data_IF_397532657912
#
_entry.id   IF_397532657912
#
_cell.length_a   1.000
_cell.length_b   1.000
_cell.length_c   1.000
_cell.angle_alpha   90.00
_cell.angle_beta   90.00
_cell.angle_gamma   90.00
#
_symmetry.space_group_name_H-M   'P 1'
#
loop_
_entity.id
_entity.type
_entity.pdbx_description
1 polymer ?
#
# COMPACT_ATOMS: atom_id res chain seq x y z
N UNK A 1 -26.45 -5.53 6.41
CA UNK A 1 -25.58 -4.17 6.60
C UNK A 1 -25.19 -5.45 7.90
N UNK A 2 -23.85 -6.18 8.26
CA UNK A 2 -23.28 -7.18 8.87
C UNK A 2 -23.26 -6.29 10.47
N UNK A 3 -23.43 -6.79 10.76
CA UNK A 3 -22.97 -6.73 12.51
C UNK A 3 -22.72 -7.37 13.15
N UNK A 4 -21.31 -8.05 13.16
CA UNK A 4 -20.77 -9.00 13.17
C UNK A 4 -19.95 -8.70 14.77
N UNK A 5 -19.95 -7.73 15.40
CA UNK A 5 -19.26 -7.38 16.68
C UNK A 5 -19.80 -7.12 17.54
N UNK A 6 -19.98 -8.40 18.55
CA UNK A 6 -20.71 -8.20 19.96
C UNK A 6 -19.41 -7.54 21.07
N UNK A 7 -18.17 -8.20 20.77
CA UNK A 7 -17.13 -7.55 22.09
C UNK A 7 -16.72 -6.30 21.84
N UNK A 8 -16.43 -6.01 23.28
CA UNK A 8 -15.81 -4.20 23.59
C UNK A 8 -14.41 -4.88 23.14
N UNK A 9 -13.93 -4.43 22.30
CA UNK A 9 -12.08 -4.34 22.15
C UNK A 9 -11.40 -3.63 22.69
N UNK A 10 -9.83 -4.27 23.27
CA UNK A 10 -8.94 -3.20 23.58
C UNK A 10 -7.56 -3.17 23.43
N UNK A 11 -6.64 -2.28 22.68
CA UNK A 11 -5.83 -2.23 22.20
C UNK A 11 -4.73 -0.90 22.79
N UNK A 12 -3.28 -1.29 22.48
CA UNK A 12 -2.49 -0.41 22.74
C UNK A 12 -2.02 0.81 21.17
N UNK A 13 -2.65 1.51 21.26
CA UNK A 13 -2.68 2.00 19.48
C UNK A 13 -1.72 2.92 19.33
N UNK A 14 -0.24 3.06 19.96
CA UNK A 14 0.76 4.27 20.24
C UNK A 14 2.18 2.58 19.88
N UNK A 15 3.23 2.96 19.16
CA UNK A 15 4.38 2.40 18.52
C UNK A 15 4.91 1.68 20.50
N UNK A 16 5.57 0.49 20.65
CA UNK A 16 6.03 -0.08 21.78
C UNK A 16 7.09 0.28 21.41
N UNK A 17 7.31 1.19 23.02
CA UNK A 17 8.40 1.86 23.12
C UNK A 17 8.44 2.49 24.44
N UNK A 18 9.41 3.57 24.70
CA UNK A 18 9.37 4.57 25.44
C UNK A 18 9.51 5.74 25.18
N UNK A 19 7.90 6.38 25.78
CA UNK A 19 7.67 7.42 24.65
C UNK A 19 6.86 8.38 26.08
N UNK A 20 6.93 9.65 26.03
CA UNK A 20 6.25 10.56 27.18
C UNK A 20 4.64 10.30 27.01
N UNK A 21 4.01 10.05 26.10
CA UNK A 21 2.65 9.58 26.04
C UNK A 21 2.45 8.26 25.41
N UNK A 22 1.39 7.27 25.65
CA UNK A 22 1.30 6.39 25.20
C UNK A 22 -0.67 6.17 25.13
N UNK A 23 -1.38 5.74 24.23
CA UNK A 23 -2.70 5.63 24.01
C UNK A 23 -2.99 4.36 24.18
N UNK A 24 -4.30 4.37 24.67
CA UNK A 24 -4.84 2.70 24.81
C UNK A 24 -6.07 2.88 24.30
N UNK A 25 -6.60 2.31 23.68
CA UNK A 25 -8.28 3.01 23.03
C UNK A 25 -9.15 1.12 23.46
N UNK A 26 -10.60 1.66 23.78
CA UNK A 26 -10.96 0.70 23.53
C UNK A 26 -12.65 1.34 23.01
N UNK A 27 -12.95 0.02 22.26
CA UNK A 27 -14.09 0.55 21.30
C UNK A 27 -15.28 -0.95 21.50
N UNK A 28 -16.38 -0.44 21.30
CA UNK A 28 -17.52 -1.57 21.29
C UNK A 28 -19.07 -1.33 21.90
N UNK A 29 -20.27 -1.50 22.35
CA UNK A 29 -21.28 -0.82 22.92
C UNK A 29 -21.20 -0.44 24.48
N UNK A 30 -20.21 -1.50 25.10
CA UNK A 30 -20.02 -1.49 26.60
C UNK A 30 -18.85 -0.76 27.27
N UNK A 31 -18.30 -0.05 25.87
CA UNK A 31 -16.86 0.97 26.20
C UNK A 31 -16.88 1.75 27.08
N UNK A 32 -18.10 2.74 27.31
CA UNK A 32 -18.20 2.95 28.53
C UNK A 32 -18.30 2.38 29.82
N UNK A 33 -18.65 1.43 29.99
CA UNK A 33 -19.26 0.05 31.45
C UNK A 33 -18.39 -0.48 31.56
N UNK A 34 -17.10 -0.47 30.84
CA UNK A 34 -15.76 -1.15 30.92
C UNK A 34 -15.16 -0.24 31.18
N UNK A 35 -15.05 1.01 30.91
CA UNK A 35 -14.23 1.77 31.26
C UNK A 35 -14.43 2.26 33.01
N UNK A 36 -15.51 2.68 33.00
CA UNK A 36 -16.09 3.11 34.43
C UNK A 36 -15.74 2.43 35.40
N UNK A 37 -15.19 0.93 35.47
CA UNK A 37 -14.94 0.24 35.94
C UNK A 37 -13.09 0.67 37.23
N UNK A 38 -12.59 1.17 36.11
CA UNK A 38 -11.50 1.44 36.71
C UNK A 38 -10.58 2.55 36.14
N UNK A 39 -11.68 3.60 35.55
CA UNK A 39 -11.24 5.04 35.15
C UNK A 39 -12.06 6.01 36.27
N UNK A 40 -11.29 6.55 36.84
CA UNK A 40 -12.26 7.21 38.15
C UNK A 40 -12.05 9.12 37.86
N UNK A 41 -12.86 9.70 37.22
CA UNK A 41 -12.76 11.67 36.88
C UNK A 41 -12.36 11.91 38.08
N UNK A 42 -11.54 12.99 37.90
CA UNK A 42 -11.29 13.74 38.84
C UNK A 42 -12.38 14.94 39.03
N UNK A 43 -13.01 14.78 37.90
CA UNK A 43 -14.44 15.97 38.01
C UNK A 43 -15.42 15.56 39.42
N UNK A 44 -15.31 14.08 39.39
CA UNK A 44 -16.40 12.43 39.93
C UNK A 44 -17.44 13.00 39.14
N UNK A 45 -17.37 13.21 37.90
CA UNK A 45 -18.67 13.27 36.89
C UNK A 45 -18.64 11.58 36.60
N UNK A 46 -19.98 11.22 36.20
CA UNK A 46 -19.94 9.81 35.71
C UNK A 46 -19.57 10.22 34.08
N UNK A 47 -20.06 9.14 33.08
CA UNK A 47 -19.66 9.28 32.01
C UNK A 47 -20.74 9.59 31.21
N UNK A 48 -21.25 9.42 31.52
CA UNK A 48 -23.21 10.03 30.88
C UNK A 48 -23.07 11.31 31.17
N UNK A 49 -22.36 12.05 32.10
CA UNK A 49 -22.57 13.52 32.06
C UNK A 49 -21.03 14.50 31.59
N UNK A 50 -20.38 13.56 30.94
CA UNK A 50 -19.27 14.13 30.28
C UNK A 50 -19.87 14.51 28.85
N UNK A 51 -19.53 15.27 28.06
CA UNK A 51 -19.93 16.00 26.65
C UNK A 51 -19.15 14.98 25.88
N UNK A 52 -19.63 14.40 24.87
CA UNK A 52 -19.15 13.91 23.80
C UNK A 52 -17.89 14.50 22.60
N UNK A 53 -16.83 13.66 22.37
CA UNK A 53 -15.71 14.40 22.25
C UNK A 53 -14.73 15.49 23.16
N UNK A 54 -15.14 15.55 24.59
CA UNK A 54 -14.14 16.04 25.68
C UNK A 54 -13.02 15.12 25.74
N UNK A 55 -12.09 15.96 26.63
CA UNK A 55 -11.40 15.53 27.36
C UNK A 55 -11.20 15.97 28.76
N UNK A 56 -11.08 14.81 29.70
CA UNK A 56 -10.88 15.66 31.28
C UNK A 56 -9.74 14.18 31.70
N UNK A 57 -9.05 14.99 32.97
CA UNK A 57 -8.40 14.24 34.44
C UNK A 57 -9.07 13.13 34.63
N UNK A 58 -8.47 11.89 35.06
CA UNK A 58 -8.40 10.58 35.76
C UNK A 58 -7.39 9.84 36.38
N UNK A 59 -7.95 8.97 37.18
CA UNK A 59 -7.17 8.45 38.13
C UNK A 59 -7.19 7.27 37.32
N UNK A 60 -6.11 6.36 36.86
CA UNK A 60 -6.70 5.24 36.04
C UNK A 60 -5.80 4.07 37.20
N UNK A 61 -6.81 3.25 37.70
CA UNK A 61 -6.51 2.12 38.93
C UNK A 61 -6.69 0.65 38.28
N UNK A 62 -6.16 -0.22 38.97
CA UNK A 62 -6.32 -1.59 38.67
C UNK A 62 -7.42 -2.09 39.85
N UNK A 63 -7.97 -3.35 39.28
CA UNK A 63 -9.08 -3.82 39.76
C UNK A 63 -9.09 -4.08 41.35
N UNK A 64 -7.90 -4.00 42.19
CA UNK A 64 -7.67 -3.81 43.47
C UNK A 64 -7.90 -2.54 44.16
N UNK A 65 -8.09 -1.44 43.44
CA UNK A 65 -8.09 -0.25 43.86
C UNK A 65 -6.72 0.61 43.98
N UNK A 66 -5.54 -0.19 43.13
CA UNK A 66 -4.20 0.64 42.98
C UNK A 66 -3.82 1.98 42.16
N UNK A 67 -3.57 2.68 42.24
CA UNK A 67 -3.30 3.64 40.62
C UNK A 67 -2.51 3.07 40.38
N UNK A 68 -2.56 2.95 39.22
CA UNK A 68 -1.25 3.08 37.86
C UNK A 68 -0.94 4.50 37.26
N UNK A 69 -2.11 5.03 36.93
CA UNK A 69 -1.93 6.69 36.50
C UNK A 69 -2.27 7.32 36.72
N UNK A 70 -2.08 8.90 36.66
CA UNK A 70 -3.44 9.83 35.92
C UNK A 70 -3.13 10.39 34.62
N UNK A 71 -4.11 10.08 34.20
CA UNK A 71 -3.93 9.98 32.85
C UNK A 71 -4.98 10.82 32.08
N UNK A 72 -5.06 11.49 31.14
CA UNK A 72 -5.89 12.37 30.02
C UNK A 72 -7.04 10.48 29.45
N UNK A 73 -8.01 11.09 29.72
CA UNK A 73 -9.29 10.41 29.33
C UNK A 73 -10.18 11.40 27.45
N UNK A 74 -9.95 10.76 26.87
CA UNK A 74 -11.23 11.31 25.26
C UNK A 74 -12.46 10.15 25.36
N UNK A 75 -13.92 10.66 25.39
CA UNK A 75 -14.24 10.21 25.12
C UNK A 75 -14.99 10.24 24.13
N UNK A 76 -15.22 9.19 23.10
CA UNK A 76 -16.68 9.18 21.58
C UNK A 76 -17.71 8.15 21.56
N UNK A 77 -18.86 9.28 21.52
CA UNK A 77 -20.46 8.94 21.48
C UNK A 77 -20.27 8.14 19.80
N UNK A 78 -20.98 6.46 19.80
CA UNK A 78 -21.55 6.55 18.83
C UNK A 78 -22.34 7.72 17.96
N UNK A 79 -22.38 8.10 16.44
CA UNK A 79 -21.77 7.53 15.27
C UNK A 79 -20.31 8.33 15.28
N UNK A 80 -20.24 9.45 16.20
CA UNK A 80 -19.06 10.42 15.96
C UNK A 80 -17.31 9.71 16.70
N UNK A 81 -17.43 8.42 16.66
CA UNK A 81 -16.12 7.63 16.64
C UNK A 81 -15.25 7.85 15.46
N UNK A 82 -14.29 6.89 15.20
CA UNK A 82 -13.15 6.05 14.68
C UNK A 82 -14.01 4.88 14.07
N UNK A 83 -14.38 4.18 14.61
CA UNK A 83 -15.12 2.87 14.58
C UNK A 83 -16.44 2.95 14.19
N UNK A 84 -17.15 4.28 14.17
CA UNK A 84 -18.75 4.51 14.48
C UNK A 84 -19.41 3.79 15.74
N UNK A 85 -18.72 3.20 16.74
CA UNK A 85 -19.00 2.83 18.21
C UNK A 85 -18.92 3.66 19.16
N UNK A 86 -18.87 3.73 20.26
CA UNK A 86 -18.51 4.00 21.64
C UNK A 86 -17.34 3.76 21.97
N UNK A 87 -16.28 4.99 21.97
CA UNK A 87 -15.00 4.60 22.10
C UNK A 87 -13.79 5.73 22.94
N UNK A 88 -13.46 5.09 23.61
CA UNK A 88 -13.06 5.27 25.35
C UNK A 88 -11.44 5.83 24.56
N UNK A 89 -10.28 6.63 24.93
CA UNK A 89 -8.97 6.89 25.08
C UNK A 89 -8.41 7.29 25.84
N UNK A 90 -7.58 6.42 26.11
CA UNK A 90 -6.11 6.92 27.37
C UNK A 90 -4.96 7.02 27.45
N UNK A 91 -5.05 8.52 27.05
CA UNK A 91 -3.74 8.81 27.10
C UNK A 91 -3.19 9.30 28.51
N UNK A 92 -1.54 7.91 28.74
CA UNK A 92 -1.37 7.90 29.84
C UNK A 92 0.33 7.45 29.93
N UNK A 93 1.07 7.44 30.38
CA UNK A 93 2.46 7.85 30.42
C UNK A 93 2.95 6.65 29.57
N UNK A 94 4.09 6.48 28.76
CA UNK A 94 4.49 6.15 28.13
C UNK A 94 5.10 4.92 28.08
N UNK A 95 5.17 3.99 29.23
CA UNK A 95 6.00 3.42 29.99
C UNK A 95 5.24 2.10 29.07
N UNK A 96 6.51 0.85 28.88
CA UNK A 96 5.91 -0.34 28.46
C UNK A 96 5.20 -1.36 29.79
N UNK A 97 5.50 -1.26 31.06
CA UNK A 97 4.83 -2.02 31.87
C UNK A 97 3.87 -0.98 32.25
N UNK A 98 4.09 0.56 32.21
CA UNK A 98 2.37 0.96 32.77
C UNK A 98 1.00 0.45 32.03
N UNK A 99 1.76 0.59 30.33
CA UNK A 99 0.56 0.75 29.40
C UNK A 99 -0.04 -1.27 29.44
N UNK A 100 0.79 -2.11 29.49
CA UNK A 100 0.38 -2.95 29.59
C UNK A 100 -0.41 -3.44 30.74
N UNK A 101 -0.15 -2.73 32.09
CA UNK A 101 -1.12 -3.06 33.24
C UNK A 101 -2.38 -1.98 32.86
N UNK A 102 -2.21 -1.18 32.10
CA UNK A 102 -3.92 -0.72 32.03
C UNK A 102 -4.86 -1.75 31.01
N UNK A 103 -4.00 -1.85 29.84
CA UNK A 103 -4.79 -2.66 28.99
C UNK A 103 -5.25 -4.10 30.21
N UNK A 104 -4.11 -4.47 30.79
CA UNK A 104 -4.73 -5.45 31.78
C UNK A 104 -5.94 -5.23 32.56
N UNK A 105 -6.15 -4.18 32.69
CA UNK A 105 -7.21 -3.74 33.65
C UNK A 105 -8.18 -3.52 32.76
N UNK A 106 -8.29 -3.30 31.33
CA UNK A 106 -9.13 -3.02 30.35
C UNK A 106 -10.06 -4.78 30.10
N UNK A 107 -8.88 -5.54 30.14
CA UNK A 107 -9.17 -7.01 30.15
C UNK A 107 -10.06 -7.32 31.17
N UNK A 108 -9.66 -7.19 32.53
CA UNK A 108 -10.33 -7.55 33.83
C UNK A 108 -11.39 -6.76 33.86
N UNK A 109 -11.80 -5.78 33.21
CA UNK A 109 -13.43 -5.04 33.38
C UNK A 109 -13.96 -5.53 32.25
N UNK A 110 -13.67 -6.60 31.14
CA UNK A 110 -14.40 -7.13 30.27
C UNK A 110 -14.12 -6.44 29.29
N UNK A 111 -13.03 -6.13 28.63
CA UNK A 111 -12.50 -6.17 27.31
C UNK A 111 -11.87 -6.60 26.58
N UNK A 112 -11.87 -7.55 25.53
CA UNK A 112 -11.35 -8.31 25.13
C UNK A 112 -9.91 -7.99 24.03
N UNK A 113 -8.87 -8.56 23.52
CA UNK A 113 -7.79 -8.01 22.90
C UNK A 113 -8.47 -8.14 21.64
N UNK A 114 -7.83 -6.22 21.15
CA UNK A 114 -8.53 -6.49 19.54
C UNK A 114 -7.07 -7.02 18.63
N UNK A 115 -7.95 -7.94 17.87
CA UNK A 115 -6.79 -8.35 16.40
C UNK A 115 -6.43 -7.38 15.31
N UNK A 116 -5.24 -7.62 14.76
CA UNK A 116 -4.88 -7.22 13.93
C UNK A 116 -5.58 -6.10 13.16
N UNK A 117 -5.56 -4.97 13.01
CA UNK A 117 -6.85 -4.09 12.14
C UNK A 117 -8.08 -3.72 12.08
N UNK A 118 -8.22 -4.21 13.59
CA UNK A 118 -9.83 -4.90 14.12
C UNK A 118 -10.93 -3.51 14.25
N UNK A 119 -9.75 -2.11 14.51
CA UNK A 119 -10.55 -0.77 14.78
C UNK A 119 -10.41 -0.49 13.38
N UNK A 120 -9.92 -0.28 12.54
CA UNK A 120 -10.30 -0.05 10.80
C UNK A 120 -11.03 -1.38 10.09
N UNK A 121 -11.07 -2.13 10.68
CA UNK A 121 -12.36 -3.19 9.87
C UNK A 121 -13.79 -2.88 10.75
N UNK A 122 -13.94 -2.45 11.61
CA UNK A 122 -15.52 -1.82 12.77
C UNK A 122 -15.61 -0.65 12.31
N UNK A 123 -14.62 0.50 11.48
CA UNK A 123 -14.80 1.28 10.88
C UNK A 123 -15.30 1.08 8.97
N UNK A 124 -15.08 0.48 8.75
CA UNK A 124 -15.04 -0.28 6.89
C UNK A 124 -16.69 -0.64 7.46
N UNK A 125 -17.07 -1.69 8.07
CA UNK A 125 -18.40 -2.11 8.63
C UNK A 125 -19.36 -1.11 9.13
N UNK A 126 -18.97 -0.01 10.13
CA UNK A 126 -19.95 0.87 10.58
C UNK A 126 -20.19 1.78 8.76
N UNK A 127 -19.79 1.66 7.85
CA UNK A 127 -19.76 2.51 6.93
C UNK A 127 -19.18 3.99 6.66
N UNK A 128 -18.13 4.04 7.59
CA UNK A 128 -17.53 5.62 7.84
C UNK A 128 -15.91 5.41 6.79
N UNK A 129 -15.36 4.37 6.49
CA UNK A 129 -14.72 4.49 5.20
C UNK A 129 -14.73 3.11 4.49
N UNK A 130 -14.61 3.37 2.85
CA UNK A 130 -14.57 2.29 1.66
C UNK A 130 -13.62 1.80 2.13
N UNK A 131 -13.38 0.04 1.27
CA UNK A 131 -12.26 -0.16 1.28
C UNK A 131 -10.79 0.05 1.41
N UNK A 132 -10.76 1.29 -0.10
CA UNK A 132 -9.38 1.72 -0.74
C UNK A 132 -9.34 2.63 0.46
N UNK A 133 -10.40 3.28 0.66
CA UNK A 133 -9.78 4.34 1.86
C UNK A 133 -9.26 3.83 3.28
N UNK A 134 -9.84 2.97 3.61
CA UNK A 134 -9.29 2.08 4.62
C UNK A 134 -7.52 1.23 4.45
N UNK A 135 -7.35 0.76 2.85
CA UNK A 135 -6.42 0.07 2.39
C UNK A 135 -4.77 1.66 2.75
N UNK A 136 -5.49 3.26 2.23
CA UNK A 136 -4.74 3.98 2.14
C UNK A 136 -4.40 4.38 3.61
N UNK A 137 -5.38 4.19 5.03
CA UNK A 137 -4.65 4.38 6.07
C UNK A 137 -3.38 3.52 6.66
N UNK A 138 -3.41 2.34 6.13
CA UNK A 138 -2.03 1.59 6.24
C UNK A 138 -1.01 2.24 5.28
N UNK A 139 -1.19 2.84 4.07
CA UNK A 139 -0.03 3.28 3.30
C UNK A 139 0.48 4.44 3.90
N UNK A 140 -0.67 5.30 5.01
CA UNK A 140 -0.34 6.76 5.44
C UNK A 140 0.66 6.10 6.63
N UNK A 141 0.66 5.11 7.24
CA UNK A 141 1.33 4.77 8.39
C UNK A 141 2.50 3.88 7.98
N UNK A 142 2.69 3.27 6.41
CA UNK A 142 3.75 2.63 6.24
C UNK A 142 4.49 3.72 5.32
N UNK A 143 4.24 4.27 4.75
CA UNK A 143 5.23 5.36 4.08
C UNK A 143 6.63 5.86 4.26
N UNK A 144 7.17 5.40 3.49
CA UNK A 144 8.64 5.79 3.64
C UNK A 144 9.20 7.10 2.71
N UNK A 145 8.02 7.68 1.86
CA UNK A 145 8.01 8.65 0.76
C UNK A 145 7.42 9.42 0.75
N UNK A 146 7.89 10.84 0.53
CA UNK A 146 6.71 11.97 0.20
C UNK A 146 5.84 11.80 -0.61
N UNK A 147 5.99 11.10 -1.35
CA UNK A 147 5.11 10.77 -2.64
C UNK A 147 3.80 9.85 -2.02
N UNK A 148 4.28 8.35 -1.18
CA UNK A 148 3.56 7.52 -0.77
C UNK A 148 2.72 7.73 0.24
N UNK A 149 3.09 8.98 1.21
CA UNK A 149 2.69 9.87 1.87
C UNK A 149 1.05 11.13 1.18
N UNK A 150 1.76 10.97 0.41
CA UNK A 150 0.63 12.03 -0.74
C UNK A 150 -0.48 11.17 -1.06
N UNK A 151 -0.45 10.17 -1.93
CA UNK A 151 -1.35 9.22 -2.29
C UNK A 151 -1.80 8.49 -1.32
N UNK A 152 -1.35 8.14 -0.09
CA UNK A 152 -2.23 7.73 0.89
C UNK A 152 -2.85 9.00 1.29
N UNK A 153 -2.64 9.99 1.56
CA UNK A 153 -3.68 11.41 1.84
C UNK A 153 -4.74 11.44 0.65
N UNK A 154 -4.37 11.20 -0.48
CA UNK A 154 -5.22 11.34 -1.63
C UNK A 154 -6.19 9.84 -1.65
N UNK A 155 -5.97 8.59 -1.33
CA UNK A 155 -6.70 7.60 -1.51
C UNK A 155 -7.90 7.98 0.18
N UNK A 156 -6.92 8.02 1.16
CA UNK A 156 -8.43 8.70 2.39
C UNK A 156 -9.05 9.79 1.93
N UNK A 157 -9.09 10.80 1.37
CA UNK A 157 -9.69 11.67 0.56
C UNK A 157 -10.74 11.47 0.39
N UNK A 158 -10.99 10.06 -0.67
CA UNK A 158 -11.94 9.36 -1.28
C UNK A 158 -11.86 9.47 -2.79
N UNK A 159 -10.88 10.13 -3.55
CA UNK A 159 -10.55 10.35 -4.68
C UNK A 159 -11.10 9.24 -5.61
N UNK A 160 -9.91 8.27 -5.50
CA UNK A 160 -10.23 6.92 -6.19
C UNK A 160 -11.53 6.35 -6.17
N UNK A 161 -12.31 6.10 -5.10
CA UNK A 161 -13.83 5.72 -4.62
C UNK A 161 -14.84 6.43 -5.28
N UNK A 162 -14.46 7.91 -5.27
CA UNK A 162 -15.50 8.59 -6.52
C UNK A 162 -15.50 8.73 -8.28
N UNK A 163 -14.23 8.34 -8.49
CA UNK A 163 -13.49 7.93 -9.57
C UNK A 163 -14.19 6.52 -9.75
N UNK A 164 -14.28 5.40 -9.20
CA UNK A 164 -15.11 4.27 -9.27
C UNK A 164 -16.43 4.03 -8.74
N UNK A 165 -16.64 5.24 -8.29
CA UNK A 165 -18.62 5.36 -8.30
C UNK A 165 -19.27 5.79 -9.23
N UNK A 166 -18.53 6.53 -10.13
CA UNK A 166 -18.56 7.52 -11.35
C UNK A 166 -18.74 5.82 -12.24
N UNK A 167 -17.54 5.41 -12.31
CA UNK A 167 -17.73 4.03 -13.24
C UNK A 167 -18.81 2.86 -13.07
N UNK A 168 -18.40 2.51 -12.23
CA UNK A 168 -20.21 1.77 -11.72
C UNK A 168 -21.35 2.39 -12.18
N UNK A 169 -21.48 3.85 -11.70
CA UNK A 169 -22.76 4.68 -12.08
C UNK A 169 -22.81 4.60 -13.66
N UNK A 170 -21.92 4.50 -14.26
CA UNK A 170 -22.00 4.50 -16.03
C UNK A 170 -22.08 3.08 -16.49
N UNK A 171 -21.75 2.01 -16.29
CA UNK A 171 -21.81 0.63 -16.08
C UNK A 171 -23.36 0.52 -15.39
N UNK A 172 -23.82 0.88 -14.65
CA UNK A 172 -25.40 0.48 -14.51
C UNK A 172 -26.60 1.07 -15.34
N UNK A 173 -25.87 2.43 -15.80
CA UNK A 173 -26.76 3.19 -17.13
C UNK A 173 -26.65 2.15 -17.77
N UNK A 174 -25.55 1.64 -18.42
CA UNK A 174 -26.00 1.32 -19.70
C UNK A 174 -26.56 -0.23 -19.32
N UNK A 175 -26.37 -1.16 -18.12
CA UNK A 175 -27.35 -2.24 -17.88
C UNK A 175 -28.53 -1.63 -18.07
N UNK A 176 -29.40 -1.22 -17.33
CA UNK A 176 -30.73 -0.56 -17.28
C UNK A 176 -31.00 -0.57 -18.57
N UNK A 177 -30.16 0.32 -19.91
CA UNK A 177 -30.76 0.51 -20.81
C UNK A 177 -31.12 -0.62 -21.70
N UNK A 178 -29.90 -1.49 -21.75
CA UNK A 178 -30.25 -2.77 -22.29
C UNK A 178 -31.20 -3.70 -21.94
N UNK A 179 -31.47 -3.46 -20.26
CA UNK A 179 -32.65 -4.51 -19.95
C UNK A 179 -33.80 -3.69 -20.53
N UNK A 180 -34.34 -2.40 -20.90
CA UNK A 180 -35.20 -1.52 -20.75
C UNK A 180 -35.47 -1.79 -22.47
N UNK A 181 -34.49 -2.57 -23.55
CA UNK A 181 -34.58 -2.80 -24.74
C UNK A 181 -35.13 -4.56 -24.71
N UNK A 182 -34.62 -5.74 -23.52
CA UNK A 182 -35.29 -6.60 -23.86
C UNK A 182 -36.81 -7.02 -23.04
N UNK A 183 -36.99 -6.20 -21.77
CA UNK A 183 -37.98 -6.52 -21.13
C UNK A 183 -39.57 -5.56 -21.81
N UNK A 184 -38.79 -4.70 -22.96
CA UNK A 184 -40.27 -3.51 -23.39
C UNK A 184 -39.73 -3.25 -24.73
N UNK A 185 -39.74 -3.94 -25.45
CA UNK A 185 -39.76 -4.02 -27.20
C UNK A 185 -40.43 -3.40 -27.63
N UNK A 186 -41.68 -3.18 -27.33
CA UNK A 186 -42.56 -2.46 -28.18
C UNK A 186 -43.02 -0.90 -27.58
N UNK A 187 -42.51 -0.44 -26.38
CA UNK A 187 -42.52 0.65 -25.54
C UNK A 187 -41.37 1.78 -26.11
N UNK A 188 -42.51 2.66 -26.90
CA UNK A 188 -41.65 4.33 -27.73
C UNK A 188 -40.87 4.89 -26.06
N UNK A 189 -40.04 4.17 -25.65
CA UNK A 189 -39.20 4.59 -24.13
C UNK A 189 -37.95 5.72 -24.36
N UNK A 190 -37.51 6.96 -24.11
CA UNK A 190 -36.77 7.45 -24.46
C UNK A 190 -34.98 6.53 -23.62
N UNK A 191 -34.95 5.60 -24.81
CA UNK A 191 -33.79 4.44 -24.89
C UNK A 191 -32.34 5.36 -25.22
N UNK A 192 -31.23 4.60 -24.54
CA UNK A 192 -29.97 5.26 -25.49
C UNK A 192 -29.89 4.34 -26.98
N UNK A 193 -29.25 4.99 -27.82
CA UNK A 193 -29.39 4.26 -28.92
C UNK A 193 -28.23 2.91 -28.61
N UNK A 194 -28.08 2.30 -29.42
CA UNK A 194 -26.80 1.01 -29.57
C UNK A 194 -25.51 1.62 -29.55
N UNK A 195 -25.41 2.84 -30.81
CA UNK A 195 -24.40 3.84 -30.69
C UNK A 195 -24.14 4.69 -29.53
N UNK A 196 -24.71 4.68 -29.00
CA UNK A 196 -24.87 5.53 -27.09
C UNK A 196 -24.42 4.64 -26.32
N UNK A 197 -24.65 3.70 -26.38
CA UNK A 197 -24.56 2.07 -25.39
C UNK A 197 -22.66 2.05 -26.08
N UNK A 198 -22.59 2.14 -27.29
CA UNK A 198 -21.19 1.45 -27.60
C UNK A 198 -20.00 3.14 -26.88
N UNK A 199 -20.53 4.43 -27.31
CA UNK A 199 -19.54 5.32 -26.70
C UNK A 199 -19.42 5.66 -25.52
N UNK A 200 -20.31 4.91 -25.27
CA UNK A 200 -20.76 4.70 -23.54
C UNK A 200 -19.08 4.03 -22.96
N UNK A 201 -19.29 2.52 -23.34
CA UNK A 201 -18.59 1.80 -23.12
C UNK A 201 -17.48 2.19 -23.73
N UNK A 202 -17.16 2.70 -24.62
CA UNK A 202 -15.77 3.10 -25.19
C UNK A 202 -14.99 4.25 -23.98
N UNK A 203 -15.87 5.20 -23.63
CA UNK A 203 -15.56 6.34 -22.76
C UNK A 203 -14.99 5.25 -21.34
N UNK A 204 -16.10 4.10 -20.85
CA UNK A 204 -15.37 3.85 -19.20
C UNK A 204 -14.30 2.99 -19.93
N UNK A 205 -14.13 2.14 -20.83
CA UNK A 205 -12.46 1.67 -21.21
C UNK A 205 -11.76 2.27 -20.94
N UNK A 206 -11.77 3.93 -21.66
CA UNK A 206 -10.83 4.74 -21.82
C UNK A 206 -10.58 5.45 -19.80
N UNK A 207 -11.33 4.98 -19.39
CA UNK A 207 -11.10 5.55 -18.05
C UNK A 207 -10.43 4.36 -17.32
N UNK A 208 -10.67 3.26 -17.30
CA UNK A 208 -10.21 2.22 -16.87
C UNK A 208 -8.74 1.33 -17.20
N UNK A 209 -8.44 1.68 -18.45
CA UNK A 209 -6.91 2.00 -18.98
C UNK A 209 -6.27 3.35 -18.39
N UNK A 210 -6.64 3.81 -18.65
CA UNK A 210 -6.26 5.59 -17.35
C UNK A 210 -5.56 4.59 -16.00
N UNK A 211 -6.26 3.97 -15.27
CA UNK A 211 -6.69 3.44 -14.27
C UNK A 211 -5.39 2.49 -13.99
N UNK A 212 -5.30 1.83 -14.97
CA UNK A 212 -4.51 0.44 -15.15
C UNK A 212 -3.19 1.13 -15.57
N UNK A 213 -2.94 1.73 -16.14
CA UNK A 213 -1.75 2.52 -16.67
C UNK A 213 -1.14 3.18 -15.57
N UNK A 214 -1.66 3.80 -14.34
CA UNK A 214 -1.34 4.42 -13.37
C UNK A 214 -0.61 3.37 -12.07
N UNK A 215 -0.97 2.05 -12.31
CA UNK A 215 -0.74 0.97 -11.39
C UNK A 215 0.80 0.88 -11.43
N UNK A 216 1.77 1.08 -12.26
CA UNK A 216 3.18 0.92 -12.45
C UNK A 216 3.66 1.93 -11.41
N UNK A 217 3.16 3.51 -11.59
CA UNK A 217 3.82 4.66 -10.98
C UNK A 217 3.47 4.15 -9.13
N UNK A 218 2.11 3.44 -8.46
CA UNK A 218 1.72 3.20 -7.40
C UNK A 218 2.18 1.99 -6.91
N UNK A 219 2.56 1.02 -7.69
CA UNK A 219 3.54 0.08 -7.11
C UNK A 219 4.70 0.64 -6.78
N UNK A 220 5.74 1.11 -8.07
CA UNK A 220 6.63 1.95 -7.85
C UNK A 220 6.94 2.52 -6.03
N UNK A 221 5.73 3.29 -5.99
CA UNK A 221 6.27 3.92 -4.96
C UNK A 221 5.15 3.52 -3.96
N UNK A 222 4.62 2.56 -3.39
CA UNK A 222 4.28 2.01 -2.20
C UNK A 222 4.43 0.90 -1.88
N UNK A 223 4.51 -0.20 -3.23
CA UNK A 223 5.10 -1.38 -2.65
C UNK A 223 6.71 -1.92 -2.93
N UNK A 224 7.07 -1.02 -3.86
CA UNK A 224 8.25 -1.19 -4.78
C UNK A 224 8.84 -1.72 -5.40
N UNK A 225 9.72 -1.60 -6.05
CA UNK A 225 10.50 -2.07 -7.86
C UNK A 225 11.46 -3.29 -7.22
N UNK A 226 11.15 -4.63 -7.77
CA UNK A 226 12.11 -6.03 -7.84
C UNK A 226 13.54 -5.59 -8.88
N UNK A 227 14.31 -4.98 -7.63
CA UNK A 227 15.56 -5.00 -8.06
C UNK A 227 16.76 -5.48 -7.65
N UNK A 228 17.96 -6.03 -9.03
CA UNK A 228 18.69 -6.22 -9.06
C UNK A 228 20.17 -5.66 -9.08
N UNK A 229 21.01 -5.89 -8.37
CA UNK A 229 22.11 -5.40 -8.93
C UNK A 229 23.54 -5.81 -9.32
N UNK A 230 23.83 -6.34 -10.72
CA UNK A 230 24.54 -6.78 -11.06
C UNK A 230 25.38 -6.76 -11.48
N UNK A 231 26.83 -7.37 -12.25
CA UNK A 231 28.34 -7.31 -12.65
C UNK A 231 29.30 -7.67 -12.00
N UNK A 232 30.28 -7.71 -12.70
CA UNK A 232 31.53 -8.92 -12.17
C UNK A 232 31.92 -8.43 -11.07
N UNK A 233 32.90 -9.21 -10.33
CA UNK A 233 33.30 -8.86 -8.77
C UNK A 233 34.31 -7.76 -9.00
N UNK A 234 34.10 -6.73 -7.71
CA UNK A 234 35.05 -6.27 -7.48
C UNK A 234 34.77 -4.71 -8.60
N UNK A 235 33.59 -4.67 -9.70
CA UNK A 235 33.12 -3.66 -10.30
C UNK A 235 32.20 -2.60 -9.34
N UNK A 236 32.68 -2.59 -7.93
CA UNK A 236 32.04 -1.68 -7.06
C UNK A 236 30.09 -1.89 -6.66
N UNK A 237 29.46 -3.35 -7.25
CA UNK A 237 28.21 -3.43 -6.45
C UNK A 237 28.15 -2.75 -5.27
N UNK A 238 28.66 -3.37 -4.31
CA UNK A 238 28.43 -2.59 -2.71
C UNK A 238 28.24 -1.63 -2.49
N UNK A 239 29.80 -0.67 -3.38
CA UNK A 239 29.67 0.55 -3.71
C UNK A 239 28.27 0.92 -3.93
N UNK A 240 27.34 0.60 -5.10
CA UNK A 240 25.94 1.11 -5.41
C UNK A 240 25.09 0.55 -4.20
N UNK A 241 25.39 -0.31 -3.48
CA UNK A 241 24.27 -1.12 -3.15
C UNK A 241 24.33 0.15 -1.37
N UNK A 242 25.63 0.60 -0.93
CA UNK A 242 25.87 0.98 0.01
C UNK A 242 25.18 2.42 -0.16
N UNK A 243 25.37 3.46 -1.42
CA UNK A 243 24.48 4.59 -1.64
C UNK A 243 23.56 4.37 -1.58
N UNK A 244 22.71 3.77 -2.38
CA UNK A 244 21.47 3.58 -2.31
C UNK A 244 21.15 3.12 -0.77
N UNK A 245 21.51 2.69 0.05
CA UNK A 245 21.33 2.13 1.44
C UNK A 245 21.42 2.88 2.66
N UNK A 246 22.13 3.96 1.79
CA UNK A 246 22.36 5.63 2.86
C UNK A 246 21.31 6.31 2.92
N UNK A 247 20.29 6.51 2.11
CA UNK A 247 19.11 6.63 1.82
C UNK A 247 18.01 6.92 2.77
N UNK A 248 18.43 7.03 4.18
CA UNK A 248 17.66 6.20 4.93
C UNK A 248 17.25 4.76 4.71
N UNK A 249 17.87 3.95 5.43
CA UNK A 249 17.44 2.88 5.69
C UNK A 249 15.95 2.80 5.73
N UNK A 250 15.02 2.56 5.54
CA UNK A 250 13.44 1.97 5.90
C UNK A 250 13.98 0.57 6.75
N UNK A 251 13.98 1.56 8.13
CA UNK A 251 14.00 0.32 9.10
C UNK A 251 12.70 -0.66 8.91
N UNK A 252 12.73 -1.59 8.39
CA UNK A 252 12.07 -2.87 8.67
C UNK A 252 12.49 -3.03 10.15
N UNK A 253 11.78 -2.79 10.87
CA UNK A 253 11.11 -3.50 12.22
C UNK A 253 11.20 -4.42 12.27
N UNK A 254 12.03 -5.12 12.83
CA UNK A 254 11.73 -6.73 13.34
C UNK A 254 10.14 -6.72 13.51
N UNK A 255 9.19 -7.26 12.46
CA UNK A 255 8.28 -7.83 13.17
C UNK A 255 8.69 -9.37 13.60
N UNK A 256 8.38 -9.13 15.30
CA UNK A 256 8.95 -11.14 15.46
C UNK A 256 7.61 -11.94 14.66
N UNK A 257 8.32 -12.87 13.57
CA UNK A 257 7.14 -13.68 13.30
C UNK A 257 7.43 -14.06 11.81
N UNK A 258 7.98 -13.23 10.82
CA UNK A 258 8.23 -13.72 9.57
C UNK A 258 9.35 -14.76 9.31
N UNK A 259 9.60 -15.69 9.86
CA UNK A 259 10.67 -16.83 9.41
C UNK A 259 10.06 -17.47 8.32
N UNK A 260 10.30 -16.74 7.07
CA UNK A 260 11.17 -18.18 6.14
C UNK A 260 10.80 -17.38 4.86
N UNK A 261 10.15 -16.08 4.93
CA UNK A 261 10.29 -14.91 3.34
C UNK A 261 11.75 -14.61 2.91
N UNK A 262 12.28 -14.93 1.87
CA UNK A 262 13.51 -13.95 1.65
C UNK A 262 13.29 -12.24 1.96
N UNK A 263 14.80 -12.42 2.36
CA UNK A 263 15.22 -10.98 3.48
C UNK A 263 15.24 -9.52 2.05
N UNK A 264 13.99 -9.21 1.80
CA UNK A 264 14.65 -8.27 0.87
C UNK A 264 14.71 -6.68 1.40
N UNK A 265 15.94 -6.34 0.97
CA UNK A 265 15.91 -4.78 1.78
C UNK A 265 15.65 -3.74 1.10
N UNK A 266 14.23 -2.97 1.34
CA UNK A 266 13.80 -1.95 0.95
C UNK A 266 14.41 -0.76 1.04
N UNK A 267 15.10 0.38 0.05
CA UNK A 267 15.59 0.87 0.03
C UNK A 267 15.17 2.34 -0.96
N UNK A 268 14.65 3.39 -0.29
CA UNK A 268 14.64 4.49 -0.96
C UNK A 268 15.55 5.37 -1.87
N UNK A 269 14.77 5.20 -3.36
CA UNK A 269 15.05 6.17 -4.15
C UNK A 269 14.31 7.50 -4.67
N UNK A 270 14.63 8.48 -4.36
CA UNK A 270 13.47 9.31 -4.67
C UNK A 270 12.32 9.07 -4.23
N UNK A 271 11.63 9.13 -5.09
CA UNK A 271 10.02 8.99 -4.41
C UNK A 271 9.57 7.59 -4.69
N UNK A 272 10.31 6.09 -5.04
CA UNK A 272 10.43 5.39 -5.17
C UNK A 272 10.50 4.52 -4.54
N UNK A 273 10.74 2.95 -3.94
CA UNK A 273 11.11 2.09 -3.39
C UNK A 273 12.18 1.15 -4.16
N UNK A 274 13.05 0.63 -3.80
CA UNK A 274 13.37 -0.64 -4.37
C UNK A 274 13.45 -1.60 -3.88
N UNK A 275 13.15 -2.80 -4.08
CA UNK A 275 13.81 -4.00 -3.40
C UNK A 275 14.31 -4.71 -3.79
N UNK A 276 15.81 -4.71 -3.14
CA UNK A 276 17.08 -5.60 -3.15
C UNK A 276 16.58 -6.54 -3.08
N UNK A 277 17.20 -7.88 -4.28
CA UNK A 277 16.94 -9.12 -3.80
C UNK A 277 18.46 -9.67 -3.58
N UNK A 278 18.08 -10.29 -2.48
CA UNK A 278 19.13 -11.54 -1.80
C UNK A 278 20.54 -10.45 -1.31
N UNK A 279 20.22 -9.49 0.05
CA UNK A 279 21.51 -9.31 0.89
C UNK A 279 21.52 -10.60 2.21
N UNK A 280 21.53 -11.60 2.15
CA UNK A 280 21.88 -12.40 3.15
C UNK A 280 23.60 -11.85 3.67
N UNK A 281 23.58 -10.89 4.01
CA UNK A 281 25.12 -10.93 4.60
C UNK A 281 25.13 -8.92 4.71
N UNK A 282 24.07 -8.03 5.12
CA UNK A 282 23.96 -6.66 4.69
C UNK A 282 24.51 -6.52 6.91
N UNK A 283 24.36 -7.67 7.88
CA UNK A 283 25.04 -7.62 9.07
C UNK A 283 25.88 -8.53 9.23
N UNK A 284 26.40 -9.52 8.18
CA UNK A 284 27.64 -9.95 8.56
C UNK A 284 28.03 -9.92 6.92
N UNK A 285 29.61 -9.83 6.95
CA UNK A 285 30.68 -10.07 5.57
C UNK A 285 29.99 -9.47 4.43
N UNK A 286 31.67 -8.32 3.95
CA UNK A 286 31.86 -7.78 2.62
C UNK A 286 31.84 -8.94 1.35
N UNK A 287 32.08 -10.39 2.10
CA UNK A 287 32.51 -11.43 0.88
C UNK A 287 31.34 -12.46 0.26
N UNK A 288 30.27 -12.00 0.31
CA UNK A 288 28.69 -12.68 -0.05
C UNK A 288 28.19 -12.07 -1.43
N UNK A 289 28.84 -10.90 -1.28
CA UNK A 289 28.14 -10.01 -2.72
C UNK A 289 28.51 -9.99 -3.60
N UNK A 290 29.84 -10.58 -3.21
CA UNK A 290 31.37 -11.16 -4.43
C UNK A 290 31.26 -11.61 -5.14
N UNK A 291 30.57 -13.01 -4.38
CA UNK A 291 30.58 -14.18 -4.84
C UNK A 291 29.25 -14.46 -5.54
N UNK A 292 28.78 -13.32 -6.17
CA UNK A 292 27.61 -13.56 -7.18
C UNK A 292 27.52 -14.54 -8.22
N UNK A 293 27.82 -15.91 -8.61
CA UNK A 293 28.31 -16.49 -10.07
C UNK A 293 27.03 -16.20 -11.04
N UNK A 294 27.45 -16.72 -12.23
CA UNK A 294 26.45 -16.34 -13.43
C UNK A 294 25.16 -17.06 -13.55
N UNK A 295 25.09 -18.09 -12.59
CA UNK A 295 23.90 -18.54 -12.62
C UNK A 295 23.08 -18.07 -11.41
N UNK A 296 23.55 -17.69 -10.74
CA UNK A 296 22.80 -17.03 -9.07
C UNK A 296 22.47 -15.55 -10.11
N UNK A 297 22.72 -14.81 -10.34
CA UNK A 297 22.28 -13.75 -11.04
C UNK A 297 21.28 -13.82 -11.99
N UNK A 298 21.67 -14.87 -12.95
CA UNK A 298 20.33 -15.33 -13.57
C UNK A 298 19.13 -15.00 -13.05
N UNK A 299 18.85 -16.43 -12.28
CA UNK A 299 17.38 -16.63 -10.99
C UNK A 299 16.93 -15.25 -10.66
N UNK A 300 17.98 -14.67 -10.51
CA UNK A 300 17.70 -13.48 -9.85
C UNK A 300 17.38 -12.33 -10.72
N UNK A 301 17.97 -12.07 -11.77
CA UNK A 301 17.55 -11.62 -13.17
C UNK A 301 16.21 -11.62 -13.22
N UNK A 302 15.58 -13.30 -13.79
CA UNK A 302 14.48 -13.88 -13.58
C UNK A 302 13.09 -12.72 -12.86
N UNK A 303 13.52 -12.73 -11.73
CA UNK A 303 12.51 -12.73 -10.43
C UNK A 303 12.39 -10.49 -10.65
N UNK A 304 13.27 -10.21 -11.41
CA UNK A 304 13.93 -8.44 -10.98
C UNK A 304 12.74 -7.50 -12.45
N UNK A 305 12.17 -6.55 -11.93
CA UNK A 305 11.72 -5.75 -12.66
C UNK A 305 12.91 -4.34 -13.39
N UNK A 306 13.67 -4.16 -12.40
CA UNK A 306 15.07 -3.17 -12.64
C UNK A 306 16.23 -4.00 -12.54
N UNK A 307 17.12 -3.64 -13.15
CA UNK A 307 18.44 -4.10 -13.25
C UNK A 307 19.57 -3.59 -13.57
N UNK A 308 20.29 -3.10 -11.99
CA UNK A 308 20.92 -2.04 -12.38
C UNK A 308 22.59 -3.03 -12.78
N UNK A 309 22.80 -2.85 -13.85
CA UNK A 309 23.77 -3.64 -14.31
C UNK A 309 25.49 -2.71 -14.22
N UNK A 310 26.58 -3.04 -13.31
CA UNK A 310 27.47 -2.19 -12.50
C UNK A 310 28.67 -2.47 -13.49
N UNK A 311 29.29 -2.03 -14.10
CA UNK A 311 30.92 -1.97 -14.91
C UNK A 311 31.32 -0.84 -14.47
N UNK A 312 33.09 -1.61 -14.05
CA UNK A 312 34.16 -0.45 -13.61
C UNK A 312 34.61 -0.59 -14.82
N UNK A 313 34.67 1.32 -15.08
CA UNK A 313 35.84 2.00 -15.94
C UNK A 313 37.22 2.14 -16.59
N UNK A 314 37.45 1.85 -15.25
CA UNK A 314 38.91 1.73 -14.64
C UNK A 314 39.78 0.26 -14.91
N UNK A 315 39.22 -0.33 -15.91
CA UNK A 315 39.94 -1.01 -16.41
C UNK A 315 39.70 -1.93 -17.73
N UNK A 316 40.32 -2.65 -18.54
CA UNK A 316 39.94 -2.76 -19.82
C UNK A 316 38.63 -3.62 -19.76
N UNK A 317 37.63 -3.63 -20.58
CA UNK A 317 36.59 -4.26 -20.81
C UNK A 317 36.70 -5.85 -21.18
N UNK A 318 36.45 -6.51 -20.74
CA UNK A 318 37.02 -8.38 -20.59
C UNK A 318 35.33 -9.21 -21.12
N UNK A 319 35.84 -10.92 -21.22
CA UNK A 319 34.78 -11.47 -21.77
C UNK A 319 33.81 -11.77 -20.61
N UNK A 320 34.13 -11.47 -19.16
CA UNK A 320 33.34 -11.66 -18.07
C UNK A 320 32.39 -10.44 -18.14
N UNK A 321 32.86 -9.24 -18.49
CA UNK A 321 31.75 -8.18 -19.17
C UNK A 321 30.88 -8.34 -20.26
N UNK A 322 31.45 -9.23 -21.16
CA UNK A 322 30.25 -9.39 -22.06
C UNK A 322 29.26 -10.11 -21.78
N UNK A 323 29.67 -11.26 -20.37
CA UNK A 323 28.77 -12.13 -20.21
C UNK A 323 27.46 -11.65 -19.79
N UNK A 324 28.17 -10.81 -18.66
CA UNK A 324 26.99 -9.82 -18.41
C UNK A 324 26.31 -9.19 -18.96
N UNK A 325 26.71 -8.27 -20.07
CA UNK A 325 25.96 -7.56 -20.83
C UNK A 325 24.99 -8.32 -21.95
N UNK A 326 25.36 -9.22 -22.11
CA UNK A 326 25.01 -10.63 -22.44
C UNK A 326 23.25 -11.46 -22.32
N UNK A 327 23.70 -11.05 -20.74
CA UNK A 327 21.99 -11.40 -19.62
C UNK A 327 21.80 -10.46 -19.60
N UNK A 328 22.31 -8.94 -19.88
CA UNK A 328 21.06 -7.91 -19.51
C UNK A 328 20.49 -7.41 -20.60
N UNK A 329 21.12 -7.81 -22.22
CA UNK A 329 20.83 -8.02 -22.93
C UNK A 329 19.32 -8.59 -23.37
N UNK A 330 18.95 -9.67 -23.10
CA UNK A 330 18.25 -10.88 -22.78
C UNK A 330 16.91 -10.59 -22.20
N UNK A 331 17.64 -10.30 -20.78
CA UNK A 331 16.70 -9.63 -19.65
C UNK A 331 15.71 -8.07 -20.43
N UNK A 332 16.22 -7.31 -21.02
CA UNK A 332 15.77 -6.42 -21.66
C UNK A 332 14.59 -6.70 -22.60
N UNK A 333 14.95 -7.51 -23.62
CA UNK A 333 14.66 -7.94 -24.71
C UNK A 333 13.07 -9.12 -24.08
N UNK A 334 13.23 -8.99 -22.80
CA UNK A 334 11.98 -9.70 -22.01
C UNK A 334 11.19 -9.03 -21.28
N UNK A 335 11.30 -7.56 -21.62
CA UNK A 335 10.63 -5.98 -21.38
C UNK A 335 11.25 -5.74 -20.04
N UNK A 336 12.07 -6.10 -19.53
CA UNK A 336 12.89 -5.72 -17.78
C UNK A 336 13.36 -4.60 -18.37
N UNK A 337 13.41 -3.43 -17.56
CA UNK A 337 14.02 -2.43 -17.70
C UNK A 337 15.44 -2.30 -16.48
N UNK A 338 16.42 -1.86 -17.37
CA UNK A 338 17.79 -2.25 -17.25
C UNK A 338 18.45 -0.96 -17.52
N UNK A 339 19.12 -0.29 -16.26
CA UNK A 339 20.05 0.73 -16.39
C UNK A 339 21.96 0.53 -16.57
N UNK A 340 22.51 0.43 -17.32
CA UNK A 340 24.02 0.55 -16.82
C UNK A 340 24.66 1.44 -16.53
N UNK A 341 25.15 1.09 -15.31
CA UNK A 341 26.21 1.73 -14.36
C UNK A 341 27.33 1.99 -14.55
N UNK A 342 28.03 2.74 -15.11
CA UNK A 342 29.69 3.28 -15.10
C UNK A 342 29.84 3.55 -13.85
N UNK A 343 30.59 2.72 -13.15
CA UNK A 343 31.21 2.92 -11.96
C UNK A 343 32.98 3.59 -12.01
N UNK A 344 32.93 4.42 -10.94
CA UNK A 344 34.60 4.84 -11.18
C UNK A 344 35.14 5.67 -11.90
N UNK A 345 34.49 6.67 -11.78
CA UNK A 345 34.30 7.79 -13.02
C UNK A 345 35.19 8.64 -12.88
N UNK A 346 35.52 8.37 -11.14
CA UNK A 346 37.09 9.39 -10.55
C UNK A 346 38.21 9.05 -11.45
N UNK A 347 38.44 7.76 -12.21
CA UNK A 347 39.38 7.27 -12.56
C UNK A 347 39.56 7.09 -14.47
N UNK A 348 40.97 6.97 -14.67
CA UNK A 348 41.00 6.66 -16.07
C UNK A 348 40.13 6.05 -17.01
N UNK A 349 39.45 6.06 -18.06
CA UNK A 349 38.52 5.08 -18.10
C UNK A 349 38.74 4.57 -19.45
N UNK A 350 39.09 2.93 -19.68
CA UNK A 350 40.21 2.64 -20.42
C UNK A 350 38.96 1.88 -21.54
N UNK A 351 37.40 2.26 -21.55
CA UNK A 351 36.24 1.52 -22.17
C UNK A 351 35.40 3.21 -22.41
N UNK A 352 34.68 3.04 -23.80
CA UNK A 352 33.90 4.16 -23.64
C UNK A 352 32.00 3.75 -23.45
N UNK A 353 31.28 4.15 -23.47
CA UNK A 353 29.98 4.31 -22.90
C UNK A 353 29.08 3.55 -23.97
N UNK A 354 29.76 4.33 -25.76
CA UNK A 354 29.31 3.21 -26.81
C UNK A 354 29.26 1.68 -26.72
N UNK A 355 29.93 1.14 -25.96
CA UNK A 355 29.78 -0.23 -25.80
C UNK A 355 28.22 -0.73 -25.55
N UNK A 356 27.59 0.38 -24.91
CA UNK A 356 26.57 0.10 -24.31
C UNK A 356 25.03 0.86 -25.25
N UNK A 357 25.67 1.08 -26.42
CA UNK A 357 24.46 1.45 -27.38
C UNK A 357 22.78 0.84 -27.29
N UNK A 358 21.80 1.35 -26.97
CA UNK A 358 21.17 0.85 -26.90
C UNK A 358 20.19 0.38 -25.67
N UNK A 359 20.63 0.74 -24.28
CA UNK A 359 20.26 1.26 -23.41
C UNK A 359 21.11 2.49 -22.48
N UNK A 360 19.93 2.54 -21.58
CA UNK A 360 20.02 3.40 -20.57
C UNK A 360 21.13 3.65 -19.49
N UNK A 361 22.68 4.51 -20.11
CA UNK A 361 23.26 4.51 -19.59
C UNK A 361 23.55 6.05 -18.12
N UNK A 362 23.97 5.06 -16.95
CA UNK A 362 24.11 6.69 -16.45
C UNK A 362 25.91 6.50 -15.51
N UNK A 363 26.83 7.53 -15.59
CA UNK A 363 27.76 7.09 -15.13
C UNK A 363 27.66 7.61 -13.49
N UNK A 364 28.27 7.02 -12.53
CA UNK A 364 28.87 7.67 -11.56
C UNK A 364 30.09 7.28 -10.65
N UNK A 365 30.24 8.36 -9.61
CA UNK A 365 31.04 8.27 -9.12
C UNK A 365 30.74 8.09 -7.27
N UNK A 366 31.53 7.73 -6.32
CA UNK A 366 30.62 7.58 -5.04
C UNK A 366 31.25 9.21 -4.43
N UNK A 367 29.93 9.84 -4.56
CA UNK A 367 29.60 11.29 -4.52
C UNK A 367 28.72 11.42 -4.23
N UNK A 368 27.88 12.71 -3.62
CA UNK A 368 26.45 13.14 -4.04
C UNK A 368 25.90 13.04 -4.86
N UNK A 369 26.44 13.24 -5.72
CA UNK A 369 25.61 14.15 -7.42
C UNK A 369 25.31 12.43 -8.24
N UNK A 370 25.94 11.15 -7.67
CA UNK A 370 25.74 10.64 -8.97
C UNK A 370 24.59 9.91 -7.77
N UNK A 371 24.14 10.04 -6.87
CA UNK A 371 22.97 9.44 -6.80
C UNK A 371 21.37 9.76 -6.51
N UNK A 372 21.78 11.14 -7.13
CA UNK A 372 20.31 11.85 -8.05
C UNK A 372 20.21 11.69 -9.11
N UNK A 373 21.47 11.59 -9.82
CA UNK A 373 21.06 11.06 -11.12
C UNK A 373 20.48 9.69 -11.42
N UNK A 374 20.78 8.71 -9.99
CA UNK A 374 20.22 7.20 -10.43
C UNK A 374 18.76 7.80 -9.87
N UNK A 375 18.64 8.10 -8.82
CA UNK A 375 17.17 8.44 -8.40
C UNK A 375 16.16 8.90 -9.67
N UNK A 376 16.63 10.54 -10.27
CA UNK A 376 16.15 11.11 -10.89
C UNK A 376 15.60 10.31 -12.70
N UNK A 377 16.60 9.18 -13.29
CA UNK A 377 16.82 8.14 -13.96
C UNK A 377 15.68 6.99 -13.81
N UNK A 378 15.67 6.63 -12.61
CA UNK A 378 14.64 5.08 -11.55
C UNK A 378 13.11 5.99 -11.79
N UNK A 379 13.19 7.36 -11.45
CA UNK A 379 11.92 7.53 -11.37
C UNK A 379 11.46 8.40 -13.26
N UNK A 380 11.82 8.22 -13.69
CA UNK A 380 11.91 8.71 -15.03
C UNK A 380 11.34 7.37 -16.40
N UNK A 381 11.79 6.00 -15.48
CA UNK A 381 11.52 5.26 -15.76
C UNK A 381 10.26 4.09 -15.19
N UNK A 382 9.80 4.58 -14.02
CA UNK A 382 8.93 4.04 -13.24
C UNK A 382 7.43 4.97 -13.18
N UNK A 383 7.75 6.15 -13.00
CA UNK A 383 7.00 7.18 -12.40
C UNK A 383 6.34 8.17 -13.71
N UNK A 384 5.34 8.05 -13.61
CA UNK A 384 4.76 8.78 -14.90
C UNK A 384 3.94 9.98 -13.85
N UNK A 385 3.94 11.21 -14.80
CA UNK A 385 3.22 12.72 -14.41
C UNK A 385 4.24 12.85 -13.31
N UNK A 386 3.97 13.82 -12.30
CA UNK A 386 4.37 14.72 -11.31
C UNK A 386 2.88 14.30 -10.09
N UNK A 387 3.27 13.40 -9.11
CA UNK A 387 2.61 12.38 -8.29
C UNK A 387 2.27 13.73 -7.38
N UNK A 388 2.98 14.75 -6.96
CA UNK A 388 2.32 15.92 -5.74
C UNK A 388 1.96 17.04 -6.67
N UNK A 389 1.43 16.97 -7.62
CA UNK A 389 0.91 18.00 -8.36
C UNK A 389 -0.28 17.46 -9.41
N UNK A 390 -0.36 16.40 -9.90
CA UNK A 390 -1.09 15.55 -10.58
C UNK A 390 -2.42 15.71 -9.89
N UNK A 391 -3.35 15.79 -10.65
CA UNK A 391 -4.92 15.57 -10.07
C UNK A 391 -5.14 13.67 -10.52
N UNK A 392 -4.34 13.43 -11.02
CA UNK A 392 -5.04 12.12 -11.27
C UNK A 392 -4.46 10.80 -10.63
N UNK A 393 -5.95 9.51 -10.47
CA UNK A 393 -6.22 8.94 -9.37
C UNK A 393 -5.03 7.12 -9.46
N UNK A 394 -4.56 7.33 -8.78
CA UNK A 394 -3.58 6.15 -9.07
C UNK A 394 -3.65 4.48 -8.08
N UNK A 395 -3.95 3.63 -8.67
CA UNK A 395 -4.01 2.87 -7.88
C UNK A 395 -2.75 1.92 -7.57
N UNK A 396 -2.68 1.48 -5.88
CA UNK A 396 -1.41 1.80 -5.01
C UNK A 396 -1.06 0.19 -4.86
N UNK A 397 -2.27 -0.92 -5.25
CA UNK A 397 -2.05 -2.42 -4.76
C UNK A 397 -2.08 -3.39 -6.03
N UNK A 398 -1.71 -4.33 -5.95
CA UNK A 398 -2.09 -5.61 -6.83
C UNK A 398 -3.75 -6.22 -6.95
N UNK A 399 -4.60 -5.89 -5.79
CA UNK A 399 -5.90 -6.16 -6.10
C UNK A 399 -7.02 -5.11 -6.44
N UNK A 400 -6.57 -3.86 -6.16
CA UNK A 400 -7.22 -2.97 -6.77
C UNK A 400 -6.99 -2.75 -8.40
N UNK A 401 -5.33 -3.16 -9.03
CA UNK A 401 -5.22 -3.72 -10.14
C UNK A 401 -6.04 -4.55 -10.46
N UNK A 402 -6.33 -5.67 -10.34
CA UNK A 402 -6.91 -6.62 -10.61
C UNK A 402 -8.37 -6.60 -11.24
N UNK A 403 -9.03 -5.80 -9.67
CA UNK A 403 -10.46 -5.54 -9.86
C UNK A 403 -10.53 -4.50 -10.83
N UNK A 404 -9.77 -3.54 -11.38
CA UNK A 404 -9.63 -2.54 -13.06
C UNK A 404 -9.40 -3.39 -14.10
N UNK A 405 -8.52 -4.59 -14.16
CA UNK A 405 -8.37 -5.24 -14.98
C UNK A 405 -9.75 -6.16 -15.25
N UNK A 406 -10.40 -6.56 -14.39
CA UNK A 406 -11.31 -7.95 -14.49
C UNK A 406 -12.77 -6.96 -15.07
N UNK A 407 -12.38 -5.73 -14.77
CA UNK A 407 -13.92 -4.95 -15.05
C UNK A 407 -13.34 -4.81 -16.32
N UNK A 408 -12.44 -4.11 -17.14
CA UNK A 408 -12.09 -3.52 -17.98
C UNK A 408 -12.49 -4.55 -19.74
N UNK A 409 -11.71 -6.32 -18.71
CA UNK A 409 -11.90 -7.72 -19.52
C UNK A 409 -13.51 -7.52 -19.74
N UNK A 410 -14.47 -7.03 -18.87
CA UNK A 410 -15.69 -7.68 -18.63
C UNK A 410 -16.47 -6.92 -19.56
N UNK A 411 -16.13 -4.96 -19.67
CA UNK A 411 -16.63 -4.08 -20.73
C UNK A 411 -16.02 -4.37 -22.31
N UNK A 412 -14.70 -5.16 -22.45
CA UNK A 412 -14.38 -5.04 -23.61
C UNK A 412 -15.11 -6.11 -23.90
N UNK A 413 -15.80 -7.39 -23.35
CA UNK A 413 -16.52 -8.43 -23.70
C UNK A 413 -17.86 -8.11 -23.65
N UNK A 414 -18.13 -7.33 -22.92
CA UNK A 414 -19.82 -7.14 -23.18
C UNK A 414 -20.06 -6.30 -24.98
N UNK A 415 -19.11 -4.90 -24.88
CA UNK A 415 -18.85 -4.15 -25.95
C UNK A 415 -18.64 -5.30 -27.43
N UNK A 416 -18.19 -6.40 -27.43
CA UNK A 416 -18.24 -7.12 -28.71
C UNK A 416 -19.00 -8.14 -28.69
N UNK A 417 -20.39 -8.08 -27.41
CA UNK A 417 -21.27 -9.50 -27.56
C UNK A 417 -22.32 -8.47 -27.79
N UNK A 418 -22.26 -7.23 -27.43
CA UNK A 418 -23.56 -6.32 -27.97
C UNK A 418 -23.47 -6.20 -29.64
N UNK A 419 -22.27 -6.22 -30.57
CA UNK A 419 -22.34 -6.25 -31.51
C UNK A 419 -22.06 -7.62 -32.48
N UNK A 420 -22.20 -8.66 -31.76
CA UNK A 420 -21.68 -9.90 -32.32
C UNK A 420 -22.84 -11.25 -31.68
N UNK A 421 -23.50 -10.70 -30.56
CA UNK A 421 -23.90 -12.06 -29.68
C UNK A 421 -25.06 -11.70 -29.84
N UNK A 422 -26.04 -10.67 -29.14
CA UNK A 422 -27.05 -10.23 -28.85
C UNK A 422 -27.29 -9.39 -27.03
N UNK A 423 -27.78 -8.70 -26.99
CA UNK A 423 -28.21 -7.56 -26.22
C UNK A 423 -28.12 -8.43 -24.02
N UNK A 424 -28.55 -9.56 -24.44
CA UNK A 424 -28.54 -10.47 -23.19
C UNK A 424 -26.98 -10.72 -22.67
N UNK A 425 -26.22 -11.11 -23.50
CA UNK A 425 -24.78 -11.34 -23.16
C UNK A 425 -24.05 -9.93 -22.93
N UNK A 426 -24.13 -8.93 -23.46
CA UNK A 426 -23.55 -7.74 -23.61
C UNK A 426 -24.25 -7.20 -21.83
N UNK A 427 -25.39 -7.31 -21.41
CA UNK A 427 -25.85 -7.34 -20.00
C UNK A 427 -25.41 -8.14 -19.00
N UNK A 428 -25.16 -9.60 -19.09
CA UNK A 428 -24.80 -10.08 -18.27
C UNK A 428 -23.33 -10.26 -17.89
N UNK A 429 -22.23 -9.49 -19.12
CA UNK A 429 -20.42 -9.22 -18.91
C UNK A 429 -20.59 -7.80 -18.32
N UNK A 430 -21.43 -6.73 -18.44
CA UNK A 430 -21.80 -5.58 -17.82
C UNK A 430 -22.33 -5.46 -15.95
N UNK A 431 -22.75 -6.69 -15.81
CA UNK A 431 -23.29 -7.18 -14.30
C UNK A 431 -21.68 -7.23 -13.59
N UNK A 432 -21.03 -8.47 -14.58
CA UNK A 432 -20.07 -8.90 -13.81
C UNK A 432 -18.53 -7.69 -14.12
N UNK A 433 -18.47 -6.92 -14.64
CA UNK A 433 -18.00 -5.43 -14.89
C UNK A 433 -18.42 -4.67 -13.73
N UNK A 434 -19.48 -4.25 -13.08
CA UNK A 434 -20.17 -3.92 -11.90
C UNK A 434 -19.63 -4.81 -10.96
N UNK A 435 -19.68 -5.82 -10.80
CA UNK A 435 -19.72 -6.57 -9.97
C UNK A 435 -18.19 -6.40 -9.29
N UNK A 436 -17.21 -6.36 -10.73
CA UNK A 436 -15.75 -6.56 -10.44
C UNK A 436 -15.04 -4.78 -9.67
N UNK A 437 -15.87 -3.78 -10.20
CA UNK A 437 -15.53 -2.79 -9.42
C UNK A 437 -15.76 -2.31 -8.77
N UNK A 438 -17.06 -2.67 -7.96
CA UNK A 438 -17.53 -3.09 -6.74
C UNK A 438 -16.16 -3.76 -5.51
N UNK A 439 -15.80 -4.30 -5.93
CA UNK A 439 -14.82 -5.11 -4.97
C UNK A 439 -13.76 -4.04 -4.54
N UNK A 440 -13.26 -2.74 -5.41
CA UNK A 440 -12.60 -1.78 -5.14
C UNK A 440 -12.52 -1.21 -3.92
N UNK A 441 -14.09 -0.70 -3.91
CA UNK A 441 -14.66 0.24 -2.43
C UNK A 441 -15.23 -0.99 -1.41
N UNK A 442 -15.60 -2.08 -1.77
CA UNK A 442 -16.07 -3.03 -0.51
C UNK A 442 -17.32 -3.17 -0.91
N UNK A 443 -18.32 -2.44 -1.61
CA UNK A 443 -19.91 -3.03 -1.86
C UNK A 443 -19.89 -3.83 -2.25
N UNK A 444 -19.08 -5.05 -2.91
CA UNK A 444 -19.37 -6.70 -3.08
C UNK A 444 -17.94 -7.38 -2.68
N UNK A 445 -17.50 -7.43 -1.36
CA UNK A 445 -16.24 -7.80 -1.36
C UNK A 445 -16.60 -9.23 -0.52
N UNK A 446 -16.18 -10.44 -0.71
CA UNK A 446 -15.57 -11.42 0.38
C UNK A 446 -15.35 -11.03 1.59
N UNK A 447 -15.71 -11.85 2.41
CA UNK A 447 -15.00 -11.88 4.19
C UNK A 447 -13.70 -12.18 4.41
N UNK A 448 -13.45 -13.12 3.64
CA UNK A 448 -11.87 -13.07 3.34
C UNK A 448 -11.21 -12.70 2.59
N UNK A 449 -11.41 -11.87 1.79
CA UNK A 449 -10.48 -10.76 1.26
C UNK A 449 -10.67 -9.60 2.42
N UNK A 450 -11.75 -9.25 2.96
CA UNK A 450 -11.63 -8.42 4.15
C UNK A 450 -10.59 -8.50 5.23
N UNK A 451 -10.20 -9.73 5.70
CA UNK A 451 -9.75 -10.53 6.94
C UNK A 451 -8.46 -10.43 5.95
N UNK A 452 -7.80 -10.48 4.75
CA UNK A 452 -6.62 -10.43 4.39
C UNK A 452 -5.93 -9.10 4.36
N UNK A 453 -7.27 -8.44 4.08
CA UNK A 453 -6.68 -6.77 4.21
C UNK A 453 -6.16 -6.33 5.36
N UNK A 454 -6.89 -6.90 6.59
CA UNK A 454 -7.04 -5.86 8.02
C UNK A 454 -6.03 -6.89 8.72
N UNK A 455 -5.50 -8.31 8.54
CA UNK A 455 -4.20 -9.09 9.18
C UNK A 455 -3.28 -8.38 8.76
N UNK A 456 -3.20 -7.80 7.72
CA UNK A 456 -1.91 -6.55 7.28
C UNK A 456 -1.15 -5.75 8.22
N UNK A 457 -2.76 -5.25 8.51
CA UNK A 457 -2.64 -4.04 10.36
C UNK A 457 -1.96 -4.36 11.49
N UNK A 458 -1.65 -3.33 12.36
CA UNK A 458 -0.61 -3.43 13.57
C UNK A 458 -2.04 -3.86 14.43
N UNK A 459 -1.84 -4.42 15.50
CA UNK A 459 -2.86 -4.10 16.24
C UNK A 459 -2.52 -2.98 16.75
N UNK A 460 -4.15 -2.55 17.21
CA UNK A 460 -4.21 -1.25 17.62
C UNK A 460 -4.67 -0.34 16.71
N UNK A 461 -4.85 0.02 15.25
CA UNK A 461 -5.22 0.09 14.58
C UNK A 461 -6.26 -0.93 13.87
#
# INVERSE_FOLDING_TARGET
>A
MYTMFSDTIAAISTPRGKGGVAVIRISGEDAFAIAEKFIFPKSKKSFAEIKANSVFLADVKTPEGKLLDESLITIFRAPRSYTGEDVVEISCHGGILLTQNILSAAFSAGAVQAGPGEFTRRAFSAGKLSLTEAESVIGMIDAKTNAALTLAQRGISGSLRKKTEKIYTDITSVIGNIYAIIDFPDEDLEQMTRLDMENAMDSIIAELDALKSSYRTGRAVCEGIPTVICGKPNTGKSTILNLLAENERAIVTDIAGTTRDVISETVVCGSALLRLSDTAGIRESSDVVEQMGVERSRKEIESSELILAVFDTSRPFDEEDKEVLGLVKSAEEDGKTVIIVLNKQDKEKLFSEELFGGFDVISISAKEDSKKALSDKIESKFISGDIENSGEEILTNARQYSAVCDCLACVISAKYALSSFGDDIAGTELERAASAISELDGREVSVDVVDHIFHKFCVGK
#
